data_IF_029551873633
#
_entry.id   IF_029551873633
#
_cell.length_a   1.000
_cell.length_b   1.000
_cell.length_c   1.000
_cell.angle_alpha   90.00
_cell.angle_beta   90.00
_cell.angle_gamma   90.00
#
_symmetry.space_group_name_H-M   'P 1'
#
loop_
_entity.id
_entity.type
_entity.pdbx_description
1 polymer ?
#
# COMPACT_ATOMS: atom_id res chain seq x y z
N UNK A 1 18.86 34.12 74.23
CA UNK A 1 17.77 34.68 73.13
C UNK A 1 18.65 34.26 71.62
N UNK A 2 19.62 34.24 71.35
CA UNK A 2 20.17 33.71 70.05
C UNK A 2 19.74 32.01 69.99
N UNK A 3 20.55 31.28 70.73
CA UNK A 3 20.55 29.62 70.55
C UNK A 3 18.93 29.13 69.93
N UNK A 4 18.15 30.06 70.54
CA UNK A 4 16.87 29.36 70.39
C UNK A 4 16.10 29.97 69.01
N UNK A 5 16.62 31.24 68.16
CA UNK A 5 16.67 31.47 67.01
C UNK A 5 17.63 30.79 65.94
N UNK A 6 18.21 30.30 66.22
CA UNK A 6 19.57 28.98 65.41
C UNK A 6 18.80 28.15 65.78
N UNK A 7 18.25 27.46 66.54
CA UNK A 7 17.35 26.24 66.32
C UNK A 7 16.09 26.44 65.36
N UNK A 8 15.67 27.38 65.39
CA UNK A 8 14.21 27.69 64.74
C UNK A 8 14.80 27.25 62.88
N UNK A 9 16.07 28.30 62.70
CA UNK A 9 16.45 28.44 61.28
C UNK A 9 16.70 27.10 60.99
N UNK A 10 17.46 26.53 61.61
CA UNK A 10 17.86 25.04 60.87
C UNK A 10 17.06 23.97 60.90
N UNK A 11 15.56 24.06 61.73
CA UNK A 11 14.69 23.27 61.45
C UNK A 11 13.78 23.76 60.38
N UNK A 12 13.51 24.84 60.04
CA UNK A 12 13.05 25.78 58.74
C UNK A 12 14.22 25.28 57.26
N UNK A 13 15.32 25.42 57.52
CA UNK A 13 16.15 24.80 56.42
C UNK A 13 15.87 23.35 56.63
N UNK A 14 15.88 22.49 56.88
CA UNK A 14 15.11 21.04 57.03
C UNK A 14 14.11 20.76 56.36
N UNK A 15 12.86 21.83 57.09
CA UNK A 15 11.63 21.22 56.12
C UNK A 15 11.75 22.19 54.33
N UNK A 16 12.29 22.91 54.10
CA UNK A 16 12.80 23.73 53.05
C UNK A 16 13.20 22.53 51.88
N UNK A 17 14.55 21.50 52.86
CA UNK A 17 14.95 20.66 51.84
C UNK A 17 13.80 19.58 51.52
N UNK A 18 13.22 19.27 52.89
CA UNK A 18 12.21 18.09 52.45
C UNK A 18 11.08 18.46 51.43
N UNK A 19 10.84 19.43 51.65
CA UNK A 19 9.89 20.11 50.36
C UNK A 19 10.26 20.27 48.91
N UNK A 20 11.39 20.55 48.55
CA UNK A 20 12.08 20.16 47.58
C UNK A 20 12.72 18.83 47.44
N UNK A 21 12.65 18.35 48.21
CA UNK A 21 13.15 16.51 47.83
C UNK A 21 11.35 16.18 47.45
N UNK A 22 10.72 16.07 48.09
CA UNK A 22 9.12 15.69 47.65
C UNK A 22 8.89 16.59 46.43
N UNK A 23 8.79 17.69 46.13
CA UNK A 23 8.24 18.66 44.95
C UNK A 23 9.42 17.61 43.79
N UNK A 24 10.42 17.03 43.88
CA UNK A 24 11.59 16.45 42.59
C UNK A 24 11.10 15.45 42.58
N UNK A 25 10.11 14.57 43.91
CA UNK A 25 9.60 13.20 43.66
C UNK A 25 8.43 13.42 42.44
N UNK A 26 7.56 14.10 43.08
CA UNK A 26 6.23 14.15 42.63
C UNK A 26 6.44 14.40 40.98
N UNK A 27 7.35 15.79 40.82
CA UNK A 27 7.32 16.00 39.36
C UNK A 27 8.13 14.62 38.28
N UNK A 28 9.26 14.12 39.20
CA UNK A 28 9.65 13.09 38.13
C UNK A 28 8.57 11.67 38.09
N UNK A 29 7.63 11.37 38.79
CA UNK A 29 6.90 10.44 39.19
C UNK A 29 5.70 10.80 38.29
N UNK A 30 5.30 12.03 38.06
CA UNK A 30 4.33 12.24 37.23
C UNK A 30 4.76 12.18 35.64
N UNK A 31 6.21 12.63 35.41
CA UNK A 31 6.46 12.35 33.63
C UNK A 31 7.07 10.81 33.59
N UNK A 32 7.47 9.97 34.68
CA UNK A 32 7.83 9.02 34.56
C UNK A 32 6.31 7.85 34.22
N UNK A 33 4.81 7.99 34.91
CA UNK A 33 3.74 7.85 34.58
C UNK A 33 3.16 8.35 33.08
N UNK A 34 3.73 9.28 32.78
CA UNK A 34 2.79 10.16 31.27
C UNK A 34 3.63 9.27 30.11
N UNK A 35 5.24 8.80 30.22
CA UNK A 35 5.59 8.17 29.46
C UNK A 35 5.36 6.62 29.46
N UNK A 36 4.92 5.79 30.73
CA UNK A 36 4.81 5.17 30.78
C UNK A 36 3.28 4.32 30.12
N UNK A 37 2.27 5.65 30.29
CA UNK A 37 1.23 5.63 29.50
C UNK A 37 1.26 6.05 27.93
N UNK A 38 1.72 6.77 27.40
CA UNK A 38 2.24 7.17 25.80
C UNK A 38 3.19 5.81 25.56
N UNK A 39 3.91 4.94 26.29
CA UNK A 39 4.52 4.02 25.23
C UNK A 39 3.90 2.72 25.59
N UNK A 40 2.92 2.43 26.25
CA UNK A 40 1.65 1.46 26.29
C UNK A 40 0.94 1.61 24.99
N UNK A 41 0.44 3.48 24.89
CA UNK A 41 -0.90 3.72 23.50
C UNK A 41 0.15 2.98 22.16
N UNK A 42 1.81 3.57 22.37
CA UNK A 42 2.44 3.30 21.51
C UNK A 42 2.48 1.90 20.89
N UNK A 43 2.88 1.15 21.86
CA UNK A 43 2.62 -0.61 21.45
C UNK A 43 1.33 -1.08 21.14
N UNK A 44 0.10 -0.38 21.74
CA UNK A 44 -0.78 -1.07 21.56
C UNK A 44 -1.64 -0.67 19.49
N UNK A 45 -0.86 0.43 19.68
CA UNK A 45 -0.98 1.14 18.62
C UNK A 45 -0.36 0.24 17.38
N UNK A 46 1.04 -0.17 17.72
CA UNK A 46 1.80 -0.69 16.86
C UNK A 46 1.36 -2.10 17.03
N UNK A 47 0.91 -3.34 17.99
CA UNK A 47 0.47 -4.47 17.50
C UNK A 47 -1.43 -3.92 16.62
N UNK A 48 -1.70 -3.26 16.87
CA UNK A 48 -3.22 -2.65 15.88
C UNK A 48 -2.84 -2.44 14.38
N UNK A 49 -1.63 -1.93 14.12
CA UNK A 49 -0.74 -1.90 12.81
C UNK A 49 -0.60 -3.11 12.21
N UNK A 50 0.35 -3.78 12.92
CA UNK A 50 0.90 -5.20 12.11
C UNK A 50 -0.31 -5.36 12.25
N UNK A 51 -1.00 -5.86 13.06
CA UNK A 51 -2.44 -7.01 12.38
C UNK A 51 -3.23 -6.45 10.71
N UNK A 52 -3.37 -4.89 10.98
CA UNK A 52 -3.97 -4.49 9.87
C UNK A 52 -3.07 -4.76 8.15
N UNK A 53 -1.72 -4.75 8.82
CA UNK A 53 -0.80 -4.96 7.55
C UNK A 53 -0.65 -6.49 7.37
N UNK A 54 -0.95 -7.15 8.07
CA UNK A 54 -0.62 -9.09 8.23
C UNK A 54 -2.10 -9.38 7.05
N UNK A 55 -3.26 -8.78 7.54
CA UNK A 55 -4.62 -8.77 7.05
C UNK A 55 -4.24 -7.94 4.84
N UNK A 56 -3.65 -6.96 5.41
CA UNK A 56 -3.55 -6.32 3.66
C UNK A 56 -3.21 -7.65 3.35
N UNK A 57 -2.06 -7.85 3.55
CA UNK A 57 -0.57 -8.75 2.78
C UNK A 57 -1.53 -10.18 2.25
N UNK A 58 -2.77 -10.31 3.07
CA UNK A 58 -3.50 -11.82 2.97
C UNK A 58 -4.30 -11.39 1.90
N UNK A 59 -5.05 -10.20 1.85
CA UNK A 59 -6.11 -9.63 0.96
C UNK A 59 -4.69 -9.34 -0.49
N UNK A 60 -3.86 -8.68 0.00
CA UNK A 60 -3.02 -8.91 -1.59
C UNK A 60 -2.72 -10.04 -2.23
N UNK A 61 -2.36 -10.67 -1.28
CA UNK A 61 -1.98 -12.50 -2.00
C UNK A 61 -3.01 -12.88 -2.54
N UNK A 62 -4.11 -12.98 -2.01
CA UNK A 62 -5.70 -13.53 -2.59
C UNK A 62 -6.04 -12.62 -3.99
N UNK A 63 -6.20 -11.29 -3.72
CA UNK A 63 -6.01 -10.96 -5.04
C UNK A 63 -5.08 -11.28 -6.53
N UNK A 64 -3.82 -11.00 -5.74
CA UNK A 64 -3.04 -11.94 -6.98
C UNK A 64 -3.31 -13.26 -7.54
N UNK A 65 -3.40 -13.94 -6.65
CA UNK A 65 -4.26 -14.92 -6.94
C UNK A 65 -4.91 -15.34 -7.92
N UNK A 66 -6.00 -14.47 -7.82
CA UNK A 66 -7.13 -14.13 -8.39
C UNK A 66 -6.89 -13.48 -10.01
N UNK A 67 -5.70 -13.10 -10.02
CA UNK A 67 -5.56 -11.92 -11.34
C UNK A 67 -4.77 -13.32 -11.88
N UNK A 68 -3.88 -13.97 -11.35
CA UNK A 68 -2.82 -14.81 -12.36
C UNK A 68 -4.27 -16.29 -12.51
N UNK A 69 -5.42 -16.28 -12.01
CA UNK A 69 -6.30 -17.41 -12.22
C UNK A 69 -7.32 -16.77 -13.49
N UNK A 70 -6.93 -15.16 -13.49
CA UNK A 70 -7.86 -14.98 -14.60
C UNK A 70 -7.16 -14.82 -15.69
N UNK A 71 -5.96 -14.84 -15.46
CA UNK A 71 -4.53 -15.02 -16.90
C UNK A 71 -5.31 -15.49 -17.82
N UNK A 72 -5.81 -15.49 -18.81
CA UNK A 72 -6.07 -16.12 -20.09
C UNK A 72 -4.47 -15.92 -20.77
N UNK A 73 -4.00 -17.51 -20.41
CA UNK A 73 -2.21 -17.04 -21.85
C UNK A 73 -3.08 -17.23 -23.27
N UNK A 74 -2.90 -16.49 -24.08
CA UNK A 74 -3.08 -16.21 -24.94
C UNK A 74 -2.52 -16.63 -25.91
N UNK A 75 -2.19 -18.26 -25.88
CA UNK A 75 -1.07 -19.09 -27.20
C UNK A 75 -1.56 -18.52 -28.14
N UNK A 76 -1.23 -17.62 -29.14
CA UNK A 76 -1.39 -17.43 -30.34
C UNK A 76 -1.21 -18.93 -31.06
N UNK A 77 -2.42 -19.45 -31.35
CA UNK A 77 -2.16 -20.35 -32.91
C UNK A 77 -2.61 -19.49 -34.16
N UNK A 78 -1.16 -19.31 -34.63
CA UNK A 78 -1.59 -18.98 -36.10
C UNK A 78 -3.02 -20.21 -36.91
N UNK A 79 -4.31 -19.76 -37.36
CA UNK A 79 -5.06 -20.88 -37.63
C UNK A 79 -4.90 -21.16 -38.53
N UNK A 80 -4.42 -22.83 -38.85
CA UNK A 80 -4.09 -23.51 -40.47
C UNK A 80 -4.57 -23.44 -41.35
N UNK A 81 -5.91 -22.68 -41.51
CA UNK A 81 -6.80 -22.57 -42.14
C UNK A 81 -6.87 -21.52 -43.39
N UNK A 82 -6.11 -20.78 -43.32
CA UNK A 82 -5.91 -19.13 -44.07
C UNK A 82 -4.77 -19.87 -44.99
N UNK A 83 -5.20 -20.64 -45.85
CA UNK A 83 -4.69 -20.55 -47.08
C UNK A 83 -4.50 -19.56 -47.60
N UNK A 84 -3.56 -18.81 -47.00
CA UNK A 84 -3.23 -17.23 -48.05
C UNK A 84 -3.29 -17.57 -49.62
N UNK A 85 -4.53 -16.69 -50.12
CA UNK A 85 -4.96 -16.86 -51.19
C UNK A 85 -3.74 -16.01 -51.94
N UNK A 86 -2.57 -16.27 -52.29
CA UNK A 86 -1.33 -15.92 -52.76
C UNK A 86 -1.60 -15.31 -54.12
N UNK A 87 -2.57 -16.02 -55.16
CA UNK A 87 -2.73 -16.24 -56.58
C UNK A 87 -4.28 -16.03 -56.77
N UNK A 88 -4.66 -14.55 -57.09
CA UNK A 88 -6.02 -14.96 -57.85
C UNK A 88 -5.75 -15.36 -59.47
N UNK A 89 -6.25 -15.95 -60.04
CA UNK A 89 -5.99 -16.82 -61.59
C UNK A 89 -7.41 -15.80 -62.03
N UNK A 90 -7.14 -15.20 -62.93
CA UNK A 90 -8.43 -14.53 -63.93
C UNK A 90 -8.71 -16.26 -64.81
N UNK A 91 -9.65 -16.60 -64.68
CA UNK A 91 -10.42 -17.79 -65.51
C UNK A 91 -10.03 -18.17 -66.54
N UNK A 92 -10.60 -16.67 -66.95
CA UNK A 92 -10.39 -16.76 -68.86
C UNK A 92 -9.67 -15.28 -68.96
N UNK A 93 -8.70 -15.71 -70.18
CA UNK A 93 -8.30 -14.40 -70.34
C UNK A 93 -8.13 -14.33 -71.90
N UNK A 94 -9.14 -14.68 -72.52
CA UNK A 94 -9.64 -14.75 -74.30
C UNK A 94 -9.61 -13.16 -74.53
N UNK A 95 -9.47 -13.08 -75.57
CA UNK A 95 -9.98 -11.26 -76.38
C UNK A 95 -11.67 -11.45 -76.19
N UNK A 96 -12.07 -12.27 -76.09
CA UNK A 96 -13.28 -12.24 -76.33
C UNK A 96 -14.19 -12.28 -75.12
N UNK A 97 -13.41 -12.98 -73.83
CA UNK A 97 -14.35 -12.85 -72.41
C UNK A 97 -13.49 -11.14 -72.17
N UNK A 98 -12.59 -10.89 -72.05
CA UNK A 98 -11.98 -9.05 -71.72
C UNK A 98 -13.07 -8.75 -72.63
N UNK A 99 -13.00 -8.24 -73.53
CA UNK A 99 -13.95 -7.27 -74.11
C UNK A 99 -15.45 -7.78 -74.29
N UNK A 100 -15.95 -9.03 -73.37
CA UNK A 100 -17.49 -8.60 -73.37
C UNK A 100 -17.44 -8.21 -71.70
N UNK A 101 -16.76 -8.50 -70.83
CA UNK A 101 -16.19 -7.40 -68.77
C UNK A 101 -16.38 -6.68 -69.54
N UNK A 102 -15.40 -6.24 -70.35
CA UNK A 102 -15.42 -4.52 -70.44
C UNK A 102 -16.90 -3.88 -71.10
N UNK A 103 -17.71 -4.58 -72.01
CA UNK A 103 -18.89 -4.05 -71.67
C UNK A 103 -20.00 -3.99 -71.25
N UNK A 104 -20.05 -4.77 -70.84
CA UNK A 104 -20.94 -4.83 -69.35
C UNK A 104 -20.22 -3.63 -67.92
N UNK A 105 -19.10 -3.53 -68.12
CA UNK A 105 -18.23 -3.03 -66.99
C UNK A 105 -19.15 -1.08 -67.19
N UNK A 106 -18.93 -0.96 -68.97
CA UNK A 106 -19.00 0.26 -69.13
C UNK A 106 -20.38 1.05 -70.33
N UNK A 107 -21.19 -0.61 -70.85
CA UNK A 107 -22.55 0.24 -71.10
C UNK A 107 -23.43 0.62 -70.35
N UNK A 108 -23.70 1.56 -70.00
CA UNK A 108 -25.25 1.46 -69.24
C UNK A 108 -26.69 1.38 -70.71
#
# INVERSE_FOLDING_TARGET
>A
MNFIKELDLKAILFIVLGLIVVFTFLSKNSQITSLKEEKTSLQENLIKEKANLETCEDKMQEQNKKIEDMRVEVTYKEPEIIEKINNIYLKDKTCESELKAYKELFND
#
